data_IF_175162579723
#
_entry.id   IF_175162579723
#
_cell.length_a   1.000
_cell.length_b   1.000
_cell.length_c   1.000
_cell.angle_alpha   90.00
_cell.angle_beta   90.00
_cell.angle_gamma   90.00
#
_symmetry.space_group_name_H-M   'P 1'
#
loop_
_entity.id
_entity.type
_entity.pdbx_description
1 polymer ?
#
# COMPACT_ATOMS: atom_id res chain seq x y z
N UNK A 1 18.38 -18.25 -19.38
CA UNK A 1 17.10 -18.91 -18.50
C UNK A 1 16.34 -17.76 -17.80
N UNK A 2 14.85 -18.49 -17.98
CA UNK A 2 13.66 -17.87 -16.67
C UNK A 2 14.33 -18.43 -15.20
N UNK A 3 14.12 -17.60 -14.44
CA UNK A 3 14.33 -18.04 -12.65
C UNK A 3 13.12 -18.23 -12.19
N UNK A 4 12.63 -18.95 -12.04
CA UNK A 4 11.93 -19.56 -10.38
C UNK A 4 11.36 -18.29 -9.63
N UNK A 5 10.46 -17.57 -9.97
CA UNK A 5 10.15 -16.51 -8.53
C UNK A 5 8.88 -16.84 -7.60
N UNK A 6 9.13 -16.95 -6.78
CA UNK A 6 7.45 -17.23 -5.50
C UNK A 6 7.33 -15.81 -5.36
N UNK A 7 5.90 -15.36 -5.43
CA UNK A 7 5.59 -14.26 -4.61
C UNK A 7 4.65 -14.90 -3.23
N UNK A 8 4.65 -13.99 -2.35
CA UNK A 8 3.70 -14.16 -1.46
C UNK A 8 2.65 -13.11 -0.98
N UNK A 9 1.77 -12.86 -1.12
CA UNK A 9 0.87 -11.71 -0.25
C UNK A 9 0.01 -11.88 1.00
N UNK A 10 0.93 -11.64 1.88
CA UNK A 10 0.71 -11.99 3.39
C UNK A 10 -0.27 -10.60 4.25
N UNK A 11 -0.81 -10.95 5.55
CA UNK A 11 -0.70 -9.81 6.00
C UNK A 11 0.47 -9.82 7.23
N UNK A 12 0.13 -8.67 8.39
CA UNK A 12 0.77 -8.39 9.31
C UNK A 12 1.11 -9.96 10.25
N UNK A 13 -0.01 -11.26 10.18
CA UNK A 13 0.42 -12.10 10.45
C UNK A 13 0.93 -13.31 9.71
N UNK A 14 1.62 -12.78 8.63
CA UNK A 14 2.20 -13.55 7.76
C UNK A 14 1.27 -14.72 6.76
N UNK A 15 0.07 -14.39 6.93
CA UNK A 15 -1.26 -15.78 6.41
C UNK A 15 -1.30 -15.17 5.23
N UNK A 16 -1.21 -15.65 3.77
CA UNK A 16 -1.74 -15.42 2.65
C UNK A 16 -2.82 -15.16 2.61
N UNK A 17 -3.39 -13.79 2.12
CA UNK A 17 -4.50 -13.39 1.55
C UNK A 17 -5.07 -13.39 0.30
N UNK A 18 -6.51 -13.17 -0.09
CA UNK A 18 -7.00 -13.18 -1.03
C UNK A 18 -7.15 -11.54 -1.70
N UNK A 19 -7.29 -10.84 -3.17
CA UNK A 19 -8.12 -10.42 -3.87
C UNK A 19 -7.22 -9.33 -3.91
N UNK A 20 -6.05 -9.24 -4.04
CA UNK A 20 -4.84 -7.97 -4.18
C UNK A 20 -4.81 -8.13 -6.04
N UNK A 21 -5.01 -7.63 -6.59
CA UNK A 21 -4.86 -7.32 -7.86
C UNK A 21 -3.52 -6.85 -8.18
N UNK A 22 -2.70 -8.34 -9.04
CA UNK A 22 -0.87 -8.16 -8.92
C UNK A 22 -0.65 -7.93 -10.51
N UNK A 23 0.09 -6.98 -10.58
CA UNK A 23 0.47 -7.02 -12.05
C UNK A 23 2.44 -6.65 -11.59
N UNK A 24 2.76 -7.41 -12.98
CA UNK A 24 4.44 -7.60 -12.21
C UNK A 24 4.75 -6.47 -13.78
N UNK A 25 5.61 -5.47 -14.00
CA UNK A 25 6.30 -5.13 -15.01
C UNK A 25 7.63 -5.07 -15.47
N UNK A 26 8.14 -5.23 -16.43
CA UNK A 26 9.94 -5.25 -16.57
C UNK A 26 9.83 -3.51 -16.63
N UNK A 27 11.03 -3.56 -15.81
CA UNK A 27 11.65 -2.19 -15.56
C UNK A 27 11.54 -1.58 -13.97
N UNK A 28 11.87 -0.40 -13.95
CA UNK A 28 11.76 0.45 -12.74
C UNK A 28 10.76 1.03 -12.34
N UNK A 29 9.54 0.96 -13.37
CA UNK A 29 8.05 1.61 -13.58
C UNK A 29 7.08 0.96 -13.89
N UNK A 30 5.93 0.84 -13.49
CA UNK A 30 4.85 0.33 -13.92
C UNK A 30 4.40 0.81 -15.35
N UNK A 31 5.05 0.98 -16.16
CA UNK A 31 4.76 1.52 -17.77
C UNK A 31 4.59 0.09 -18.62
N UNK A 32 3.45 0.40 -19.62
CA UNK A 32 3.13 -0.10 -20.35
C UNK A 32 2.74 -1.62 -20.36
N UNK A 33 2.76 -2.74 -21.30
CA UNK A 33 2.08 -3.94 -20.73
C UNK A 33 2.66 -4.81 -19.45
N UNK A 34 2.27 -5.42 -18.67
CA UNK A 34 2.40 -6.39 -17.46
C UNK A 34 3.07 -7.45 -18.53
N UNK A 35 4.21 -7.90 -17.80
CA UNK A 35 4.72 -9.30 -17.92
C UNK A 35 4.15 -10.63 -17.38
N UNK A 36 3.22 -10.34 -16.56
CA UNK A 36 2.00 -11.18 -15.83
C UNK A 36 1.43 -9.90 -14.89
N UNK A 37 -0.03 -11.04 -14.75
CA UNK A 37 -0.66 -10.51 -14.10
C UNK A 37 -1.68 -11.34 -13.24
N UNK A 38 -2.18 -11.07 -11.99
CA UNK A 38 -2.95 -12.01 -11.11
C UNK A 38 -3.67 -11.92 -10.06
N UNK A 39 -4.79 -12.32 -9.54
CA UNK A 39 -5.50 -12.02 -8.53
C UNK A 39 -4.52 -12.87 -7.14
N UNK A 40 -4.48 -12.70 -6.30
CA UNK A 40 -4.02 -13.14 -5.01
C UNK A 40 -5.18 -14.39 -4.30
N UNK A 41 -4.71 -15.33 -3.94
CA UNK A 41 -5.27 -16.17 -2.83
C UNK A 41 -5.13 -16.35 -1.65
N UNK A 42 -6.06 -16.87 -0.94
CA UNK A 42 -5.83 -16.82 0.51
C UNK A 42 -5.33 -18.39 0.65
N UNK A 43 -4.30 -18.94 1.56
CA UNK A 43 -3.22 -19.56 1.35
C UNK A 43 -2.14 -20.26 0.80
N UNK A 44 -2.52 -18.92 -0.91
CA UNK A 44 -1.93 -19.91 -1.73
C UNK A 44 -0.74 -18.51 -2.18
N UNK A 45 0.43 -19.32 -2.59
CA UNK A 45 1.50 -18.43 -2.79
C UNK A 45 1.75 -18.62 -4.93
N UNK A 46 1.88 -17.66 -5.53
CA UNK A 46 2.40 -17.26 -6.19
C UNK A 46 3.53 -17.43 -7.17
N UNK A 47 3.51 -18.38 -8.25
CA UNK A 47 4.96 -18.86 -8.91
C UNK A 47 5.21 -17.85 -10.46
N UNK A 48 6.30 -17.67 -10.81
CA UNK A 48 6.23 -16.81 -12.47
C UNK A 48 7.59 -17.58 -12.92
N UNK A 49 8.36 -17.68 -13.92
CA UNK A 49 9.05 -17.85 -14.29
C UNK A 49 10.23 -16.32 -14.93
N UNK A 50 10.43 -15.68 -14.77
CA UNK A 50 11.35 -14.33 -14.98
C UNK A 50 12.75 -15.00 -15.69
N UNK A 51 13.05 -14.13 -16.62
CA UNK A 51 14.12 -13.57 -17.10
C UNK A 51 15.26 -12.60 -15.90
N UNK A 52 16.55 -13.16 -15.98
CA UNK A 52 17.37 -12.02 -15.22
C UNK A 52 17.00 -10.86 -15.66
N UNK A 53 16.72 -9.91 -14.56
CA UNK A 53 16.52 -8.30 -15.25
C UNK A 53 15.82 -7.62 -13.65
N UNK A 54 15.47 -6.52 -13.69
CA UNK A 54 14.92 -5.73 -12.86
C UNK A 54 13.36 -5.90 -13.45
N UNK A 55 12.30 -5.62 -12.13
CA UNK A 55 10.89 -5.09 -12.48
C UNK A 55 10.05 -4.07 -11.30
N UNK A 56 8.85 -4.54 -11.95
CA UNK A 56 8.56 -3.85 -10.69
C UNK A 56 6.91 -4.26 -10.38
N UNK A 57 6.72 -4.86 -8.99
CA UNK A 57 5.41 -5.18 -8.39
C UNK A 57 4.82 -4.27 -8.25
N UNK A 58 3.62 -4.24 -8.69
CA UNK A 58 2.42 -3.05 -8.63
C UNK A 58 1.01 -4.53 -8.60
N UNK A 59 0.28 -3.36 -7.02
CA UNK A 59 -0.50 -3.79 -6.90
C UNK A 59 -2.05 -2.40 -6.96
N UNK A 60 -2.62 -3.45 -8.33
CA UNK A 60 -3.93 -2.18 -9.32
C UNK A 60 -4.78 -2.39 -7.93
N UNK A 61 -4.86 -3.44 -7.25
CA UNK A 61 -6.21 -3.00 -6.01
C UNK A 61 -5.80 -3.85 -5.27
N UNK A 62 -5.76 -3.39 -3.87
CA UNK A 62 -5.79 -3.97 -2.75
C UNK A 62 -6.74 -4.71 -2.24
N UNK A 63 -6.55 -5.69 -1.47
CA UNK A 63 -7.75 -6.47 -0.65
C UNK A 63 -8.97 -5.60 -0.07
N UNK A 64 -9.75 -6.38 0.16
CA UNK A 64 -10.84 -5.42 1.28
C UNK A 64 -9.99 -5.49 2.33
N UNK A 65 -10.10 -4.76 3.12
CA UNK A 65 -9.80 -4.37 4.64
C UNK A 65 -8.40 -3.87 4.66
N UNK A 66 -7.47 -3.73 3.91
CA UNK A 66 -5.95 -3.68 3.88
C UNK A 66 -5.69 -1.83 2.86
N UNK A 67 -4.53 -1.59 3.42
CA UNK A 67 -3.79 -0.55 2.44
C UNK A 67 -3.18 -1.01 1.47
N UNK A 68 -3.41 -0.46 0.26
CA UNK A 68 -2.68 -0.84 -0.97
C UNK A 68 -1.11 -0.47 -0.55
N UNK A 69 -0.35 -1.23 -1.27
CA UNK A 69 1.34 -1.44 -1.12
C UNK A 69 1.37 -0.57 -2.68
N UNK A 70 2.27 0.33 -2.21
CA UNK A 70 3.08 0.53 -3.41
C UNK A 70 4.05 0.34 -4.33
N UNK A 71 4.22 0.93 -5.32
CA UNK A 71 5.32 0.01 -6.22
C UNK A 71 7.08 -0.49 -5.48
N UNK A 72 6.90 -1.65 -5.83
CA UNK A 72 7.94 -2.41 -5.01
C UNK A 72 9.18 -2.79 -6.64
N UNK A 73 9.99 -2.22 -6.63
CA UNK A 73 11.40 -2.81 -7.44
C UNK A 73 12.02 -3.69 -7.09
N UNK A 74 12.27 -4.73 -7.66
CA UNK A 74 12.75 -6.45 -7.75
C UNK A 74 14.12 -6.38 -8.57
N UNK A 75 14.74 -7.27 -8.34
CA UNK A 75 15.69 -7.93 -9.28
C UNK A 75 16.12 -9.18 -9.59
N UNK A 76 15.84 -9.75 -10.40
CA UNK A 76 15.83 -11.28 -10.11
C UNK A 76 17.65 -11.26 -10.61
N UNK A 77 18.28 -11.91 -9.79
CA UNK A 77 19.48 -12.41 -10.29
C UNK A 77 19.67 -14.17 -10.90
N UNK A 78 20.91 -13.44 -11.85
CA UNK A 78 21.62 -14.87 -12.63
C UNK A 78 21.68 -16.56 -12.12
N UNK A 79 21.85 -16.30 -10.27
CA UNK A 79 21.83 -17.43 -9.78
C UNK A 79 20.40 -17.84 -9.64
N UNK A 80 19.20 -17.23 -9.59
CA UNK A 80 18.25 -17.42 -9.34
C UNK A 80 17.44 -16.77 -7.61
N UNK A 81 18.30 -15.90 -7.34
CA UNK A 81 17.68 -15.02 -6.00
C UNK A 81 16.94 -13.61 -6.42
N UNK A 82 16.38 -13.35 -5.66
CA UNK A 82 15.83 -11.79 -5.72
C UNK A 82 16.36 -11.33 -4.69
N UNK A 83 16.39 -9.77 -5.55
CA UNK A 83 16.99 -8.15 -4.19
C UNK A 83 16.25 -7.58 -4.70
N UNK A 84 15.82 -7.03 -3.33
CA UNK A 84 15.02 -5.82 -3.35
C UNK A 84 15.64 -4.92 -3.70
N UNK A 85 15.01 -4.28 -4.67
CA UNK A 85 16.30 -2.77 -4.87
C UNK A 85 14.81 -1.41 -4.56
N UNK A 86 13.80 -1.30 -4.24
CA UNK A 86 13.09 -0.28 -3.63
C UNK A 86 11.87 -0.70 -2.95
N UNK A 87 11.78 -0.67 -1.73
CA UNK A 87 10.70 -1.10 -1.20
C UNK A 87 9.58 -0.09 -1.20
N UNK A 88 10.10 1.24 -1.42
CA UNK A 88 8.88 2.02 -0.95
C UNK A 88 8.66 2.45 0.20
N UNK A 89 8.99 2.12 1.42
CA UNK A 89 8.15 2.12 2.42
C UNK A 89 7.49 0.97 2.42
N UNK A 90 7.27 -0.18 2.20
CA UNK A 90 6.22 -1.15 2.02
C UNK A 90 7.31 -2.24 2.68
N UNK A 91 6.31 -3.24 3.81
CA UNK A 91 6.94 -4.69 4.03
C UNK A 91 7.18 -5.40 3.03
N UNK A 92 8.91 -5.82 2.40
CA UNK A 92 8.87 -6.66 1.73
C UNK A 92 10.33 -7.43 1.75
N UNK A 93 10.30 -8.77 2.12
CA UNK A 93 11.28 -9.18 2.30
C UNK A 93 11.53 -10.57 1.12
N UNK A 94 12.97 -10.69 0.85
CA UNK A 94 13.19 -12.24 -0.04
C UNK A 94 13.65 -13.06 1.09
N UNK A 95 12.82 -14.40 1.58
CA UNK A 95 13.16 -15.26 2.82
C UNK A 95 12.39 -16.78 1.84
N UNK A 96 13.16 -18.22 2.25
CA UNK A 96 13.17 -19.28 1.83
C UNK A 96 12.62 -19.39 0.28
N UNK A 97 13.29 -18.77 -0.63
CA UNK A 97 12.97 -18.63 -2.19
C UNK A 97 11.36 -18.06 -2.20
N UNK A 98 11.22 -17.41 -1.93
CA UNK A 98 10.03 -16.72 -1.71
C UNK A 98 10.03 -14.52 -1.50
N UNK A 99 9.36 -13.75 -2.27
CA UNK A 99 9.30 -12.39 -2.60
C UNK A 99 8.08 -12.18 -1.79
N UNK A 100 8.18 -12.02 -0.27
CA UNK A 100 7.06 -11.81 0.70
C UNK A 100 6.49 -10.21 0.92
N UNK A 101 5.38 -9.96 0.08
CA UNK A 101 4.96 -8.35 0.50
C UNK A 101 3.91 -9.00 1.34
N UNK A 102 4.00 -7.54 2.34
CA UNK A 102 2.96 -7.54 3.86
C UNK A 102 2.43 -6.21 3.55
N UNK A 103 0.96 -6.77 3.40
CA UNK A 103 -0.06 -5.26 3.58
C UNK A 103 -0.56 -5.42 5.21
N UNK A 104 -0.42 -4.18 5.37
CA UNK A 104 -1.24 -3.44 6.64
C UNK A 104 -2.49 -3.17 6.66
N UNK A 105 -3.35 -3.67 7.67
CA UNK A 105 -4.76 -3.33 7.63
C UNK A 105 -5.62 -2.12 7.39
N UNK A 106 -6.40 -1.28 6.66
CA UNK A 106 -6.84 -0.40 7.06
C UNK A 106 -7.19 0.01 8.50
N UNK A 107 -6.74 1.34 9.36
CA UNK A 107 -7.49 1.65 10.44
C UNK A 107 -9.26 1.28 9.92
N UNK A 108 -9.24 0.52 11.12
CA UNK A 108 -10.67 0.74 11.80
C UNK A 108 -11.15 1.49 12.31
N UNK A 109 -12.02 2.84 12.03
CA UNK A 109 -12.34 3.77 13.13
C UNK A 109 -13.24 3.03 13.92
N UNK A 110 -13.18 3.30 15.61
CA UNK A 110 -13.52 2.10 16.07
C UNK A 110 -14.71 1.98 16.35
N UNK A 111 -15.87 1.96 15.78
CA UNK A 111 -17.02 1.51 16.17
C UNK A 111 -17.84 2.21 17.20
N UNK A 112 -18.43 3.54 17.56
CA UNK A 112 -18.96 3.81 18.73
C UNK A 112 -20.02 2.90 18.63
N UNK A 113 -21.04 1.95 18.61
CA UNK A 113 -21.75 0.62 18.76
C UNK A 113 -21.69 -0.80 18.66
N UNK A 114 -21.30 -0.83 19.84
CA UNK A 114 -21.60 -2.33 20.18
C UNK A 114 -22.02 -2.56 21.69
N UNK A 115 -23.14 -1.78 21.91
CA UNK A 115 -23.89 -2.00 23.09
C UNK A 115 -24.64 -3.18 23.09
N UNK A 116 -23.60 -4.20 23.79
CA UNK A 116 -24.30 -5.07 24.30
C UNK A 116 -25.63 -5.02 25.20
N UNK A 117 -26.95 -4.93 24.84
CA UNK A 117 -27.77 -5.25 25.62
C UNK A 117 -27.97 -6.71 26.48
N UNK A 118 -27.63 -6.93 27.65
CA UNK A 118 -28.23 -8.10 28.91
C UNK A 118 -27.62 -6.82 29.93
N UNK A 119 -28.14 -6.86 31.27
CA UNK A 119 -28.28 -6.17 32.49
C UNK A 119 -28.86 -7.49 33.32
N UNK A 120 -28.44 -7.55 34.65
CA UNK A 120 -27.53 -6.95 35.36
C UNK A 120 -26.95 -7.15 36.52
N UNK A 121 -25.76 -7.46 36.89
CA UNK A 121 -24.89 -7.78 37.95
C UNK A 121 -23.83 -6.85 38.71
N UNK A 122 -23.88 -5.33 39.83
CA UNK A 122 -23.19 -5.16 41.19
C UNK A 122 -21.44 -4.83 41.03
N UNK A 123 -21.51 -3.64 40.82
CA UNK A 123 -20.49 -2.75 41.25
C UNK A 123 -19.36 -2.77 41.70
N UNK A 124 -18.68 -1.95 40.80
CA UNK A 124 -17.43 -1.16 41.79
C UNK A 124 -16.21 -0.38 40.80
N UNK A 125 -16.52 1.24 41.15
CA UNK A 125 -15.21 1.81 41.33
C UNK A 125 -13.98 1.80 40.83
N UNK A 126 -13.78 2.76 39.79
CA UNK A 126 -12.56 3.18 39.60
C UNK A 126 -11.57 4.51 38.51
N UNK A 127 -11.61 5.80 38.51
CA UNK A 127 -11.09 6.73 38.00
C UNK A 127 -11.06 7.47 36.78
N UNK A 128 -11.69 8.76 36.49
CA UNK A 128 -11.81 9.47 35.76
C UNK A 128 -10.73 10.39 35.07
N UNK A 129 -9.75 9.91 33.66
CA UNK A 129 -9.35 11.08 33.40
C UNK A 129 -9.33 11.16 31.87
N UNK A 130 -10.16 12.05 31.58
CA UNK A 130 -9.97 13.26 30.51
C UNK A 130 -9.59 13.58 29.34
N UNK A 131 -10.69 14.35 28.36
CA UNK A 131 -10.57 14.26 26.74
C UNK A 131 -9.63 14.62 26.48
N UNK A 132 -8.93 13.92 25.09
CA UNK A 132 -8.20 14.79 24.18
C UNK A 132 -9.28 14.89 22.67
N UNK A 133 -9.53 16.58 22.58
CA UNK A 133 -10.23 17.44 21.59
C UNK A 133 -9.45 16.55 20.43
N UNK A 134 -10.50 16.05 19.68
CA UNK A 134 -9.59 16.16 18.18
C UNK A 134 -9.29 17.51 17.27
N UNK A 135 -8.80 17.32 16.18
CA UNK A 135 -8.79 17.50 14.98
C UNK A 135 -7.81 16.98 14.18
N UNK A 136 -8.39 15.68 13.42
CA UNK A 136 -7.80 15.33 12.58
C UNK A 136 -8.94 15.68 11.02
N UNK A 137 -7.92 16.56 10.32
CA UNK A 137 -8.51 16.70 9.19
C UNK A 137 -8.78 15.36 8.27
N UNK A 138 -10.08 15.28 7.92
CA UNK A 138 -11.01 14.13 7.28
C UNK A 138 -10.61 14.42 5.53
N UNK A 139 -9.38 13.81 4.91
CA UNK A 139 -9.22 14.41 3.63
C UNK A 139 -9.84 13.35 2.91
N UNK A 140 -11.28 13.79 2.87
CA UNK A 140 -11.93 13.80 1.65
C UNK A 140 -11.76 13.83 -0.10
N UNK A 141 -10.54 12.69 -0.11
CA UNK A 141 -11.21 13.17 -1.85
C UNK A 141 -11.92 12.84 -2.55
N UNK A 142 -12.27 14.81 -2.64
CA UNK A 142 -13.38 15.00 -3.68
C UNK A 142 -12.35 15.82 -4.44
N UNK A 143 -12.56 14.87 -5.88
CA UNK A 143 -12.14 15.38 -7.24
C UNK A 143 -13.37 16.74 -7.62
N UNK A 144 -12.89 17.87 -6.99
CA UNK A 144 -13.00 19.18 -8.16
C UNK A 144 -11.99 20.30 -7.76
N UNK A 145 -11.08 20.20 -8.91
CA UNK A 145 -10.49 21.56 -9.33
C UNK A 145 -11.57 22.76 -9.38
N UNK A 146 -11.03 23.58 -8.38
CA UNK A 146 -10.75 25.22 -8.32
C UNK A 146 -9.57 25.49 -8.17
N UNK A 147 -8.88 25.97 -9.36
CA UNK A 147 -7.65 26.90 -8.78
C UNK A 147 -8.29 28.44 -8.53
N UNK A 148 -8.07 28.82 -7.69
CA UNK A 148 -8.45 30.18 -7.21
C UNK A 148 -7.21 30.41 -6.91
N UNK A 149 -6.61 31.30 -8.21
CA UNK A 149 -5.38 32.60 -8.39
C UNK A 149 -6.38 33.94 -8.13
N UNK A 150 -5.79 34.08 -6.91
CA UNK A 150 -6.09 35.47 -6.38
C UNK A 150 -4.87 35.85 -5.36
N UNK A 151 -3.56 36.04 -6.39
CA UNK A 151 -2.54 36.80 -6.05
C UNK A 151 -2.45 37.94 -6.44
N UNK A 152 -2.95 38.95 -5.31
CA UNK A 152 -3.14 40.86 -5.54
C UNK A 152 -1.44 40.50 -4.95
N UNK A 153 -0.44 41.57 -5.48
CA UNK A 153 0.57 41.97 -4.84
C UNK A 153 2.36 42.56 -5.82
N UNK A 154 2.31 43.62 -6.65
CA UNK A 154 3.01 44.43 -6.41
C UNK A 154 4.39 44.31 -6.97
N UNK A 155 4.84 43.64 -8.50
CA UNK A 155 6.39 44.42 -8.55
C UNK A 155 5.99 45.72 -9.69
N UNK A 156 6.82 46.76 -9.18
CA UNK A 156 7.15 48.21 -9.70
C UNK A 156 7.77 47.82 -11.12
N UNK A 157 7.60 49.10 -11.77
CA UNK A 157 7.86 48.76 -13.22
C UNK A 157 9.57 48.76 -13.71
N UNK A 158 10.04 48.22 -14.72
CA UNK A 158 11.07 48.94 -15.47
C UNK A 158 10.79 49.31 -16.68
N UNK A 159 11.09 50.46 -17.07
CA UNK A 159 10.65 51.14 -18.71
C UNK A 159 11.70 50.56 -19.87
N UNK A 160 11.42 50.02 -20.91
CA UNK A 160 11.86 50.09 -22.30
C UNK A 160 11.29 50.86 -23.13
N UNK A 161 11.55 51.93 -23.37
CA UNK A 161 10.99 52.60 -24.61
C UNK A 161 11.79 52.93 -26.02
N UNK A 162 11.48 52.08 -27.06
CA UNK A 162 11.96 52.91 -28.34
C UNK A 162 11.18 54.05 -29.14
#
# INVERSE_FOLDING_TARGET
>A
LPRKVTFSKVNLGGTEIAGADIQIFQGKEATGNPVAKWTSEANTSHELELAPGVYTFHEAAAPTGYLAVTDIVFQVNLDGTVTVVNANGNTVEYKGGKLVITDQTKPTDPDPKKSNQDKPGDKANTKKILPFTGTEISFTLLAIGLIIIVGCGVYFGIRFKK
#
